data_IF_687101176614
#
_entry.id   IF_687101176614
#
_cell.length_a   1.000
_cell.length_b   1.000
_cell.length_c   1.000
_cell.angle_alpha   90.00
_cell.angle_beta   90.00
_cell.angle_gamma   90.00
#
_symmetry.space_group_name_H-M   'P 1'
#
loop_
_entity.id
_entity.type
_entity.pdbx_description
1 polymer ?
#
# COMPACT_ATOMS: atom_id res chain seq x y z
N UNK A 1 -28.00 50.83 -42.26
CA UNK A 1 -29.74 50.69 -41.84
C UNK A 1 -28.46 49.22 -40.54
N UNK A 2 -28.65 49.47 -39.55
CA UNK A 2 -28.23 49.13 -38.48
C UNK A 2 -29.08 48.36 -37.71
N UNK A 3 -29.08 46.50 -38.04
CA UNK A 3 -29.77 45.83 -36.88
C UNK A 3 -29.41 45.77 -35.61
N UNK A 4 -29.87 45.91 -34.82
CA UNK A 4 -29.62 45.55 -33.57
C UNK A 4 -30.16 44.10 -33.18
N UNK A 5 -29.45 42.86 -33.14
CA UNK A 5 -29.86 42.19 -32.48
C UNK A 5 -30.06 41.84 -30.71
N UNK A 6 -31.35 42.39 -30.88
CA UNK A 6 -31.77 41.98 -29.14
C UNK A 6 -31.17 40.48 -28.44
N UNK A 7 -30.38 40.28 -27.96
CA UNK A 7 -30.19 38.84 -27.46
C UNK A 7 -30.90 39.15 -26.15
N UNK A 8 -31.64 38.67 -26.01
CA UNK A 8 -33.39 38.04 -24.91
C UNK A 8 -32.16 36.78 -24.29
N UNK A 9 -31.04 38.18 -23.30
CA UNK A 9 -31.12 36.26 -21.99
C UNK A 9 -32.36 36.52 -21.25
N UNK A 10 -33.13 34.99 -21.78
CA UNK A 10 -33.82 34.00 -20.77
C UNK A 10 -33.38 33.69 -19.76
N UNK A 11 -33.26 34.67 -18.96
CA UNK A 11 -33.33 34.17 -16.96
C UNK A 11 -34.56 32.86 -16.87
N UNK A 12 -34.00 31.90 -17.67
CA UNK A 12 -34.46 30.62 -17.04
C UNK A 12 -34.46 30.31 -15.52
N UNK A 13 -35.65 30.23 -15.15
CA UNK A 13 -36.35 29.63 -14.07
C UNK A 13 -35.13 28.58 -13.55
N UNK A 14 -35.15 28.99 -12.21
CA UNK A 14 -34.48 27.98 -11.14
C UNK A 14 -35.46 26.72 -10.83
N UNK A 15 -35.96 25.97 -11.64
CA UNK A 15 -36.50 25.24 -11.04
C UNK A 15 -35.70 24.37 -11.04
N UNK A 16 -35.88 22.65 -10.40
CA UNK A 16 -35.25 21.78 -9.94
C UNK A 16 -34.18 20.81 -11.11
N UNK A 17 -33.85 21.35 -12.07
CA UNK A 17 -33.19 20.69 -12.59
C UNK A 17 -31.67 20.95 -13.16
N UNK A 18 -31.31 21.63 -11.74
CA UNK A 18 -29.80 21.65 -11.88
C UNK A 18 -29.20 23.11 -13.04
N UNK A 19 -27.50 22.87 -13.07
CA UNK A 19 -27.09 24.04 -14.08
C UNK A 19 -26.52 23.57 -15.49
N UNK A 20 -27.08 24.01 -16.53
CA UNK A 20 -26.45 23.55 -18.26
C UNK A 20 -25.60 22.92 -17.96
N UNK A 21 -25.12 21.60 -18.34
CA UNK A 21 -23.93 21.15 -18.78
C UNK A 21 -23.42 21.29 -19.99
N UNK A 22 -24.46 20.76 -20.95
CA UNK A 22 -24.32 21.11 -22.43
C UNK A 22 -25.29 21.89 -23.05
N UNK A 23 -25.23 22.81 -23.40
CA UNK A 23 -26.11 23.87 -24.67
C UNK A 23 -26.42 23.14 -26.34
N UNK A 24 -27.28 22.80 -26.84
CA UNK A 24 -26.81 22.80 -28.42
C UNK A 24 -27.90 23.55 -28.71
N UNK A 25 -27.90 23.31 -30.06
CA UNK A 25 -29.08 24.07 -30.28
C UNK A 25 -30.38 23.93 -30.46
N UNK A 26 -31.49 24.62 -29.43
CA UNK A 26 -32.72 24.42 -29.26
C UNK A 26 -32.84 23.23 -28.25
N UNK A 27 -32.00 22.81 -27.47
CA UNK A 27 -31.65 21.83 -26.12
C UNK A 27 -30.47 21.75 -25.68
N UNK A 28 -30.64 21.11 -24.01
CA UNK A 28 -29.55 21.75 -23.23
C UNK A 28 -29.52 19.75 -22.50
N UNK A 29 -28.31 19.96 -21.95
CA UNK A 29 -28.12 18.30 -21.08
C UNK A 29 -28.02 18.83 -19.67
N UNK A 30 -29.13 18.87 -18.74
CA UNK A 30 -28.71 19.46 -17.16
C UNK A 30 -27.73 18.69 -16.04
N UNK A 31 -27.73 19.28 -14.97
CA UNK A 31 -26.90 18.66 -14.21
C UNK A 31 -28.06 17.22 -13.59
N UNK A 32 -29.20 17.44 -13.30
CA UNK A 32 -30.44 16.16 -13.39
C UNK A 32 -30.47 15.59 -14.33
N UNK A 33 -30.75 16.00 -15.92
CA UNK A 33 -30.71 14.95 -16.55
C UNK A 33 -29.49 13.62 -16.08
N UNK A 34 -28.51 14.36 -16.19
CA UNK A 34 -27.04 13.54 -16.11
C UNK A 34 -27.06 12.90 -15.28
N UNK A 35 -27.36 13.63 -13.58
CA UNK A 35 -27.41 12.65 -12.69
C UNK A 35 -28.51 11.67 -12.44
N UNK A 36 -29.78 11.54 -13.06
CA UNK A 36 -30.38 10.36 -13.19
C UNK A 36 -29.91 9.59 -14.11
N UNK A 37 -29.35 10.10 -15.26
CA UNK A 37 -28.54 8.55 -15.90
C UNK A 37 -27.42 8.07 -15.23
N UNK A 38 -26.83 8.39 -14.51
CA UNK A 38 -25.48 7.91 -13.72
C UNK A 38 -26.02 7.32 -12.19
N UNK A 39 -27.23 7.50 -11.64
CA UNK A 39 -26.79 7.09 -10.38
C UNK A 39 -27.05 5.89 -9.64
N UNK A 40 -27.72 5.16 -10.91
CA UNK A 40 -28.05 3.80 -10.89
C UNK A 40 -26.91 2.85 -11.27
N UNK A 41 -25.77 4.04 -11.50
CA UNK A 41 -24.22 3.25 -12.52
C UNK A 41 -23.51 2.65 -10.58
N UNK A 42 -22.92 1.32 -10.79
CA UNK A 42 -21.93 0.91 -9.72
C UNK A 42 -20.91 1.78 -9.73
N UNK A 43 -20.49 2.71 -10.59
CA UNK A 43 -19.36 3.18 -10.74
C UNK A 43 -19.34 4.55 -9.92
N UNK A 44 -21.19 5.31 -10.67
CA UNK A 44 -21.45 6.33 -8.97
C UNK A 44 -21.71 6.09 -7.97
N UNK A 45 -21.96 4.63 -7.84
CA UNK A 45 -22.60 4.12 -6.14
C UNK A 45 -20.88 4.42 -5.37
N UNK A 46 -19.82 3.77 -6.15
CA UNK A 46 -18.70 3.74 -6.21
C UNK A 46 -17.77 5.28 -5.39
N UNK A 47 -18.45 5.94 -6.38
CA UNK A 47 -18.25 7.33 -5.90
C UNK A 47 -18.71 8.12 -4.69
N UNK A 48 -20.17 7.78 -4.72
CA UNK A 48 -20.70 8.29 -3.49
C UNK A 48 -20.17 7.63 -2.47
N UNK A 49 -19.99 6.77 -2.23
CA UNK A 49 -19.44 5.94 -1.01
C UNK A 49 -18.50 6.04 -0.70
N UNK A 50 -17.32 6.88 -1.63
CA UNK A 50 -15.65 7.29 -1.09
C UNK A 50 -15.44 8.24 -0.80
N UNK A 51 -17.10 9.62 -1.21
CA UNK A 51 -16.97 10.68 -0.62
C UNK A 51 -17.46 10.64 0.65
N UNK A 52 -19.03 9.36 0.92
CA UNK A 52 -19.02 9.80 2.35
C UNK A 52 -17.83 9.48 3.00
N UNK A 53 -16.97 8.14 3.12
CA UNK A 53 -15.92 7.90 3.78
C UNK A 53 -14.97 9.19 4.17
N UNK A 54 -14.90 9.83 2.60
CA UNK A 54 -13.95 11.22 3.02
C UNK A 54 -14.34 11.79 3.84
N UNK A 55 -16.15 12.35 3.13
CA UNK A 55 -17.16 13.87 4.30
C UNK A 55 -16.74 13.05 5.97
N UNK A 56 -16.74 11.76 5.77
CA UNK A 56 -16.87 11.61 7.57
C UNK A 56 -15.50 11.04 8.26
N UNK A 57 -14.68 10.70 7.55
CA UNK A 57 -12.80 10.57 8.22
C UNK A 57 -12.32 12.51 8.32
N UNK A 58 -13.10 12.94 7.44
CA UNK A 58 -12.19 14.14 7.48
C UNK A 58 -12.68 15.12 8.80
N UNK A 59 -14.17 14.40 8.53
CA UNK A 59 -14.58 15.27 10.03
C UNK A 59 -14.27 14.43 11.27
N UNK A 60 -13.73 13.36 11.58
CA UNK A 60 -13.38 13.24 12.74
C UNK A 60 -12.13 13.21 13.28
N UNK A 61 -11.02 13.07 11.54
CA UNK A 61 -9.47 13.10 12.10
C UNK A 61 -8.71 14.76 11.37
N UNK A 62 -9.73 15.38 10.68
CA UNK A 62 -8.92 16.27 9.86
C UNK A 62 -7.96 17.11 10.36
N UNK A 63 -8.71 17.60 11.56
CA UNK A 63 -7.71 18.14 12.26
C UNK A 63 -5.91 17.02 12.70
N UNK A 64 -6.23 16.31 12.20
CA UNK A 64 -4.59 15.66 12.95
C UNK A 64 -3.70 15.06 11.64
N UNK A 65 -4.34 15.19 10.06
CA UNK A 65 -3.55 15.39 9.13
C UNK A 65 -3.20 16.58 8.86
N UNK A 66 -1.87 16.81 8.77
CA UNK A 66 -1.50 17.89 7.85
C UNK A 66 -1.35 18.26 6.35
N UNK A 67 -1.50 18.79 5.52
CA UNK A 67 -1.44 19.12 4.17
C UNK A 67 -0.13 18.77 4.26
N UNK A 68 0.95 19.25 4.72
CA UNK A 68 2.05 18.71 3.82
C UNK A 68 1.99 17.23 3.89
N UNK A 69 1.71 16.46 5.15
CA UNK A 69 1.63 14.77 4.48
C UNK A 69 1.57 14.59 3.08
N UNK A 70 0.39 15.40 2.75
CA UNK A 70 -0.29 15.06 1.49
C UNK A 70 0.83 15.57 0.40
N UNK A 71 1.15 16.81 0.14
CA UNK A 71 1.94 17.43 -0.44
C UNK A 71 3.08 16.82 -0.47
N UNK A 72 4.08 16.17 0.36
CA UNK A 72 5.03 15.74 0.74
C UNK A 72 4.46 14.42 -0.11
N UNK A 73 3.46 13.56 -0.28
CA UNK A 73 3.30 12.26 -1.29
C UNK A 73 3.30 12.88 -2.15
N UNK A 74 2.64 13.82 -3.00
CA UNK A 74 2.59 13.89 -4.38
C UNK A 74 3.54 14.44 -4.86
N UNK A 75 4.73 15.46 -4.07
CA UNK A 75 6.15 15.41 -4.39
C UNK A 75 6.75 14.43 -4.95
N UNK A 76 6.68 12.99 -3.96
CA UNK A 76 7.48 11.75 -4.00
C UNK A 76 6.77 11.26 -5.52
N UNK A 77 5.54 11.21 -5.40
CA UNK A 77 4.86 10.85 -7.18
C UNK A 77 5.45 11.62 -8.14
N UNK A 78 5.69 13.28 -8.28
CA UNK A 78 5.91 13.51 -9.32
C UNK A 78 7.55 13.34 -9.53
N UNK A 79 8.44 13.28 -8.17
CA UNK A 79 10.25 12.91 -8.53
C UNK A 79 9.71 11.46 -9.22
N UNK A 80 9.03 10.34 -8.84
CA UNK A 80 9.10 8.90 -9.32
C UNK A 80 8.64 9.42 -10.96
N UNK A 81 7.86 10.45 -11.72
CA UNK A 81 7.02 10.18 -12.80
C UNK A 81 7.60 11.19 -13.67
N UNK A 82 8.40 11.87 -12.90
CA UNK A 82 8.38 13.07 -13.50
C UNK A 82 7.87 14.36 -14.49
N UNK A 83 8.40 14.37 -15.18
CA UNK A 83 6.92 15.16 -16.60
C UNK A 83 6.09 14.33 -17.13
N UNK A 84 6.00 12.77 -16.43
CA UNK A 84 4.57 12.03 -17.04
C UNK A 84 3.71 11.94 -16.51
N UNK A 85 3.79 13.01 -14.74
CA UNK A 85 2.58 12.73 -13.51
C UNK A 85 1.59 13.58 -14.24
N UNK A 86 1.94 14.09 -15.10
CA UNK A 86 0.14 14.92 -15.74
C UNK A 86 -0.62 13.78 -16.17
N UNK A 87 0.40 13.35 -16.95
CA UNK A 87 -0.40 12.51 -17.58
C UNK A 87 -1.07 10.92 -16.90
N UNK A 88 -0.18 10.32 -16.44
CA UNK A 88 0.08 9.06 -15.31
C UNK A 88 -1.55 9.83 -15.15
N UNK A 89 -1.75 10.87 -13.89
CA UNK A 89 -3.40 11.50 -13.52
C UNK A 89 -4.33 11.14 -14.61
N UNK A 90 -3.87 11.83 -15.70
CA UNK A 90 -5.23 11.92 -17.02
C UNK A 90 -5.64 10.41 -17.22
N UNK A 91 -4.62 9.84 -17.22
CA UNK A 91 -5.01 8.43 -17.92
C UNK A 91 -5.79 7.78 -16.87
N UNK A 92 -5.88 7.79 -15.61
CA UNK A 92 -6.19 7.40 -14.31
C UNK A 92 -7.59 8.28 -14.54
N UNK A 93 -8.15 9.15 -15.26
CA UNK A 93 -9.03 10.03 -14.76
C UNK A 93 -9.00 10.72 -13.80
N UNK A 94 -8.15 11.31 -13.58
CA UNK A 94 -8.04 12.45 -12.05
C UNK A 94 -7.28 13.33 -12.40
N UNK A 95 -7.85 14.34 -11.75
CA UNK A 95 -6.73 15.46 -11.56
C UNK A 95 -6.03 15.72 -10.28
N UNK A 96 -5.04 16.45 -10.08
CA UNK A 96 -4.60 16.53 -8.84
C UNK A 96 -5.01 17.13 -7.88
N UNK A 97 -5.96 17.77 -7.72
CA UNK A 97 -7.24 17.89 -6.76
C UNK A 97 -7.28 16.83 -6.71
N UNK A 98 -8.49 15.92 -7.59
CA UNK A 98 -8.49 14.37 -7.45
C UNK A 98 -7.94 13.75 -6.37
N UNK A 99 -6.67 13.95 -7.18
CA UNK A 99 -5.76 12.28 -6.21
C UNK A 99 -4.79 13.12 -4.79
N UNK A 100 -5.18 14.54 -4.43
CA UNK A 100 -4.75 15.20 -3.12
C UNK A 100 -5.88 14.55 -2.48
N UNK A 101 -6.68 14.44 -2.76
CA UNK A 101 -8.26 14.52 -1.91
C UNK A 101 -8.37 12.52 -1.87
N UNK A 102 -7.90 12.23 -2.44
CA UNK A 102 -7.54 10.71 -2.28
C UNK A 102 -6.37 10.22 -1.30
N UNK A 103 -4.94 10.62 -1.57
CA UNK A 103 -4.13 10.63 -0.65
C UNK A 103 -4.55 10.99 0.86
N UNK A 104 -4.91 12.20 1.12
CA UNK A 104 -5.65 12.94 2.15
C UNK A 104 -6.80 12.08 2.90
N UNK A 105 -7.64 11.15 2.53
CA UNK A 105 -8.46 10.32 2.87
C UNK A 105 -7.94 8.84 3.12
N UNK A 106 -6.90 8.62 2.29
CA UNK A 106 -5.98 7.44 2.49
C UNK A 106 -5.23 7.59 4.03
N UNK A 107 -4.76 8.36 4.20
CA UNK A 107 -4.00 9.08 5.40
C UNK A 107 -4.98 9.85 6.51
N UNK A 108 -6.26 9.79 6.61
CA UNK A 108 -7.19 9.91 7.68
C UNK A 108 -7.53 8.57 7.89
N UNK A 109 -7.88 7.59 7.07
CA UNK A 109 -8.08 6.00 7.27
C UNK A 109 -7.24 5.54 7.86
N UNK A 110 -5.96 5.58 7.52
CA UNK A 110 -4.56 5.15 8.25
C UNK A 110 -4.42 5.77 9.59
N UNK A 111 -4.59 6.64 10.05
CA UNK A 111 -4.88 7.42 11.19
C UNK A 111 -5.65 6.88 12.21
N UNK A 112 -7.00 6.71 11.93
CA UNK A 112 -7.87 5.98 12.42
C UNK A 112 -7.58 4.54 12.70
N UNK A 113 -7.26 3.60 11.89
CA UNK A 113 -7.01 2.05 11.75
C UNK A 113 -5.84 2.15 12.61
N UNK A 114 -4.86 2.63 12.75
CA UNK A 114 -3.23 3.06 13.72
C UNK A 114 -3.89 3.19 15.26
N UNK A 115 -4.73 3.99 15.34
CA UNK A 115 -5.66 4.47 16.54
C UNK A 115 -6.00 3.34 17.14
N UNK A 116 -6.84 2.77 16.17
CA UNK A 116 -7.81 1.51 16.69
C UNK A 116 -6.88 0.11 17.02
N UNK A 117 -5.72 0.28 16.23
CA UNK A 117 -5.10 -0.53 16.53
C UNK A 117 -3.99 -0.65 18.15
N UNK A 118 -3.82 1.12 17.89
CA UNK A 118 -2.71 1.25 19.48
C UNK A 118 -4.33 1.00 20.64
N UNK A 119 -5.25 0.87 20.42
CA UNK A 119 -6.20 0.37 21.48
C UNK A 119 -6.04 -1.27 21.61
N UNK A 120 -5.77 -2.15 20.92
CA UNK A 120 -5.74 -3.46 20.67
C UNK A 120 -4.38 -4.08 21.57
N UNK A 121 -3.25 -2.66 21.87
CA UNK A 121 -2.26 -3.33 22.42
C UNK A 121 -1.99 -3.86 23.74
N UNK A 122 -2.54 -4.85 23.90
CA UNK A 122 -3.13 -5.62 25.32
C UNK A 122 -1.41 -6.86 25.48
N UNK A 123 -1.48 -7.10 26.78
CA UNK A 123 -0.82 -8.24 27.30
C UNK A 123 -0.88 -9.34 26.28
N UNK A 124 -1.70 -10.04 26.24
CA UNK A 124 -2.21 -11.40 25.07
C UNK A 124 -1.78 -10.88 23.60
N UNK A 125 -2.02 -9.55 23.16
CA UNK A 125 -1.16 -9.20 22.09
C UNK A 125 -0.03 -8.87 21.94
N UNK A 126 0.74 -8.43 22.81
CA UNK A 126 2.05 -8.60 23.10
C UNK A 126 3.05 -10.09 22.87
N UNK A 127 2.11 -10.95 24.18
CA UNK A 127 2.39 -12.40 24.30
C UNK A 127 2.15 -12.76 23.17
N UNK A 128 1.35 -13.37 22.11
CA UNK A 128 1.42 -13.60 20.90
C UNK A 128 1.90 -13.37 19.51
N UNK A 129 2.58 -12.22 19.51
CA UNK A 129 3.46 -11.18 18.84
C UNK A 129 4.91 -11.80 19.37
N UNK A 130 5.45 -12.13 21.00
CA UNK A 130 6.44 -12.39 21.11
C UNK A 130 6.58 -14.11 20.76
N UNK A 131 5.40 -15.02 20.78
CA UNK A 131 5.53 -15.98 20.89
C UNK A 131 6.12 -16.42 19.27
N UNK A 132 5.28 -15.19 18.13
CA UNK A 132 5.88 -15.57 16.92
C UNK A 132 6.69 -14.91 16.27
N UNK A 133 7.51 -13.90 17.05
CA UNK A 133 8.66 -13.25 16.60
C UNK A 133 9.81 -13.86 16.77
N UNK A 134 10.73 -13.84 15.57
CA UNK A 134 12.37 -14.31 15.45
C UNK A 134 13.13 -13.24 15.38
N UNK A 135 14.10 -13.29 16.68
CA UNK A 135 15.34 -12.43 16.50
C UNK A 135 15.75 -12.13 15.13
N UNK A 136 16.59 -11.40 14.68
CA UNK A 136 17.62 -11.10 14.04
C UNK A 136 18.71 -12.05 14.17
N UNK A 137 18.62 -12.44 12.54
CA UNK A 137 19.75 -13.33 11.92
C UNK A 137 20.37 -12.92 11.25
N UNK A 138 21.91 -12.90 11.10
CA UNK A 138 22.75 -12.55 9.66
C UNK A 138 22.99 -13.58 8.60
N UNK A 139 22.87 -13.46 7.28
CA UNK A 139 22.78 -14.40 6.17
C UNK A 139 23.79 -13.33 5.17
N UNK A 140 23.76 -14.16 4.50
CA UNK A 140 24.38 -13.99 2.91
C UNK A 140 23.05 -14.89 1.79
N UNK A 141 23.06 -13.87 1.08
CA UNK A 141 22.22 -14.12 -0.13
C UNK A 141 22.54 -14.03 -2.02
N UNK A 142 22.44 -14.48 -2.22
CA UNK A 142 22.20 -14.93 -3.75
C UNK A 142 20.95 -14.42 -4.30
N UNK A 143 20.50 -13.61 -4.63
CA UNK A 143 19.09 -13.78 -5.86
C UNK A 143 19.50 -14.26 -7.08
N UNK A 144 18.69 -14.58 -8.24
CA UNK A 144 18.76 -14.94 -9.02
C UNK A 144 17.59 -15.23 -10.00
N UNK A 145 17.17 -15.07 -11.41
CA UNK A 145 16.23 -14.82 -12.05
C UNK A 145 15.92 -16.11 -13.02
N UNK A 146 16.98 -16.73 -12.96
CA UNK A 146 16.62 -18.10 -13.58
C UNK A 146 16.89 -19.03 -12.95
N UNK A 147 16.33 -20.20 -13.00
CA UNK A 147 16.32 -21.89 -11.83
C UNK A 147 17.82 -22.56 -12.23
N UNK A 148 17.87 -22.94 -13.26
CA UNK A 148 18.83 -23.61 -13.90
C UNK A 148 20.24 -23.02 -13.15
N UNK A 149 19.96 -21.32 -13.24
CA UNK A 149 21.48 -20.99 -12.98
C UNK A 149 21.74 -20.77 -11.57
N UNK A 150 20.24 -21.10 -10.37
CA UNK A 150 20.14 -21.47 -9.36
C UNK A 150 20.83 -22.55 -9.09
N UNK A 151 20.25 -23.31 -9.74
CA UNK A 151 20.79 -24.83 -9.30
C UNK A 151 22.11 -24.86 -9.68
N UNK A 152 22.90 -24.45 -10.73
CA UNK A 152 24.43 -24.43 -11.26
C UNK A 152 25.52 -23.48 -9.51
N UNK A 153 24.89 -22.36 -9.38
CA UNK A 153 25.53 -21.55 -7.90
C UNK A 153 24.99 -22.51 -6.98
N UNK A 154 23.90 -23.47 -6.50
CA UNK A 154 23.63 -24.35 -5.08
C UNK A 154 25.12 -25.05 -5.17
N UNK A 155 25.32 -25.73 -6.09
CA UNK A 155 26.11 -26.73 -6.21
C UNK A 155 27.52 -26.29 -5.87
N UNK A 156 28.01 -25.21 -6.55
CA UNK A 156 29.09 -24.42 -6.25
C UNK A 156 29.02 -24.12 -4.86
N UNK A 157 27.91 -23.34 -3.78
CA UNK A 157 27.59 -22.90 -2.30
C UNK A 157 28.14 -23.85 -1.92
N UNK A 158 27.44 -25.09 -2.21
CA UNK A 158 27.51 -26.55 -1.30
C UNK A 158 28.76 -27.14 -1.05
N UNK A 159 29.74 -27.21 -2.15
CA UNK A 159 31.35 -27.60 -2.60
C UNK A 159 32.14 -26.95 -0.92
N UNK A 160 32.81 -27.91 -0.60
CA UNK A 160 33.81 -27.82 0.42
C UNK A 160 35.17 -26.69 0.24
N UNK A 161 34.31 -25.47 1.48
CA UNK A 161 35.61 -24.51 0.92
C UNK A 161 35.19 -23.51 0.12
N UNK A 162 33.67 -23.47 -0.24
CA UNK A 162 33.14 -22.76 -1.26
C UNK A 162 33.19 -20.82 -0.28
N UNK A 163 33.87 -20.01 -1.39
CA UNK A 163 33.60 -18.77 -0.74
C UNK A 163 32.26 -18.03 -1.31
N UNK A 164 31.09 -18.29 -0.37
CA UNK A 164 29.74 -17.46 -0.96
C UNK A 164 29.50 -16.66 -1.12
N UNK A 165 30.17 -15.65 -0.47
CA UNK A 165 30.08 -13.89 -0.04
C UNK A 165 31.10 -13.77 -1.99
N UNK A 166 32.25 -14.87 -2.44
CA UNK A 166 32.56 -14.20 -3.99
C UNK A 166 31.22 -14.82 -4.56
N UNK A 167 30.63 -15.68 -4.45
CA UNK A 167 29.56 -16.57 -5.41
C UNK A 167 28.48 -15.31 -5.72
N UNK A 168 28.30 -14.40 -4.07
CA UNK A 168 27.34 -13.84 -4.33
C UNK A 168 27.25 -12.79 -5.04
N UNK A 169 28.65 -11.81 -5.10
CA UNK A 169 29.73 -10.69 -5.89
C UNK A 169 29.37 -10.95 -6.89
N UNK A 170 29.53 -12.20 -7.74
CA UNK A 170 29.68 -12.74 -9.19
C UNK A 170 28.12 -12.91 -9.82
N UNK A 171 27.16 -13.69 -9.43
CA UNK A 171 26.18 -13.99 -9.80
C UNK A 171 25.04 -13.80 -9.18
N UNK A 172 24.87 -12.55 -8.32
CA UNK A 172 23.54 -12.23 -7.39
C UNK A 172 23.29 -11.05 -8.49
N UNK A 173 21.63 -11.11 -8.11
CA UNK A 173 20.83 -9.49 -9.00
C UNK A 173 20.48 -8.98 -8.56
N UNK A 174 20.59 -9.28 -7.16
CA UNK A 174 20.43 -8.25 -5.85
C UNK A 174 21.22 -6.72 -5.82
N UNK A 175 21.38 -5.71 -6.34
CA UNK A 175 22.64 -4.56 -6.19
C UNK A 175 22.33 -4.21 -4.69
N UNK A 176 21.45 -4.56 -3.65
CA UNK A 176 21.45 -4.02 -2.61
C UNK A 176 22.09 -4.33 -1.89
N UNK A 177 22.64 -6.04 -2.05
CA UNK A 177 23.85 -6.80 -1.15
C UNK A 177 24.78 -7.65 -1.67
N UNK A 178 24.74 -7.30 -3.33
CA UNK A 178 25.64 -8.10 -4.10
C UNK A 178 27.03 -7.39 -3.58
N UNK A 179 27.15 -6.21 -3.64
CA UNK A 179 28.62 -5.90 -3.37
C UNK A 179 29.47 -6.16 -2.17
N UNK A 180 28.44 -6.38 -0.82
CA UNK A 180 28.70 -6.66 0.17
C UNK A 180 28.88 -8.39 0.54
N UNK A 181 29.19 -8.91 -0.79
CA UNK A 181 28.55 -10.48 -0.55
C UNK A 181 27.77 -11.30 -0.21
N UNK A 182 26.35 -10.10 -0.52
CA UNK A 182 25.19 -10.42 -0.06
C UNK A 182 24.91 -10.96 1.35
N UNK A 183 25.78 -10.26 1.99
CA UNK A 183 24.85 -9.87 3.72
C UNK A 183 24.15 -9.02 3.48
N UNK A 184 23.53 -9.42 4.73
CA UNK A 184 22.02 -8.88 5.21
C UNK A 184 21.74 -9.36 6.81
N UNK A 185 20.98 -8.85 7.66
CA UNK A 185 20.17 -8.91 8.60
C UNK A 185 19.21 -8.38 8.73
N UNK A 186 18.28 -9.71 9.19
CA UNK A 186 16.76 -9.10 9.08
C UNK A 186 16.21 -10.32 10.64
N UNK A 187 15.42 -9.54 10.69
CA UNK A 187 14.36 -10.79 11.51
C UNK A 187 12.98 -10.77 10.94
N UNK A 188 11.77 -11.66 11.34
CA UNK A 188 11.05 -11.88 11.35
C UNK A 188 10.03 -11.14 10.83
N UNK A 189 9.74 -10.33 11.28
CA UNK A 189 9.61 -8.54 10.72
C UNK A 189 9.68 -7.89 9.66
N UNK A 190 10.94 -8.14 9.57
CA UNK A 190 11.77 -7.25 7.98
C UNK A 190 10.82 -7.60 6.76
N UNK A 191 11.18 -6.32 5.89
CA UNK A 191 9.62 -6.27 4.95
C UNK A 191 10.76 -6.72 3.73
N UNK A 192 12.26 -6.33 3.72
CA UNK A 192 13.09 -6.52 2.46
C UNK A 192 12.95 -8.02 2.19
N UNK A 193 13.41 -8.30 3.39
CA UNK A 193 13.05 -10.69 2.77
C UNK A 193 12.68 -11.16 2.66
N UNK A 194 11.67 -11.80 1.60
CA UNK A 194 10.75 -12.33 1.15
C UNK A 194 10.65 -13.55 2.17
N UNK A 195 9.59 -13.87 2.91
CA UNK A 195 8.64 -14.49 3.44
C UNK A 195 9.20 -16.10 3.33
N UNK A 196 9.31 -16.54 2.26
CA UNK A 196 9.85 -17.51 1.72
C UNK A 196 11.61 -17.92 2.25
N UNK A 197 12.07 -16.63 2.14
CA UNK A 197 13.76 -16.55 2.34
C UNK A 197 14.03 -16.56 3.80
N UNK A 198 13.21 -15.74 4.45
CA UNK A 198 13.41 -15.82 5.95
C UNK A 198 12.79 -16.63 6.47
N UNK A 199 11.89 -17.49 6.01
CA UNK A 199 11.34 -19.02 6.75
C UNK A 199 12.55 -19.69 6.46
N UNK A 200 13.13 -20.04 5.42
CA UNK A 200 13.99 -21.01 5.12
C UNK A 200 15.41 -20.61 5.61
N UNK A 201 15.95 -19.14 5.67
CA UNK A 201 17.17 -18.93 6.76
C UNK A 201 16.81 -19.23 8.59
N UNK A 202 15.80 -19.17 8.86
CA UNK A 202 15.45 -19.41 10.22
C UNK A 202 15.31 -21.01 10.67
N UNK A 203 15.42 -21.81 10.07
CA UNK A 203 15.52 -22.95 9.73
C UNK A 203 16.73 -23.90 9.52
N UNK A 204 18.02 -22.87 8.97
CA UNK A 204 19.33 -23.20 8.99
C UNK A 204 19.90 -23.63 10.07
N UNK A 205 21.18 -24.31 10.35
CA UNK A 205 22.13 -23.66 11.42
C UNK A 205 23.06 -22.91 11.17
N UNK A 206 23.78 -22.36 11.96
CA UNK A 206 24.85 -21.75 11.42
C UNK A 206 26.05 -21.97 10.82
N UNK A 207 26.17 -21.70 9.43
CA UNK A 207 27.02 -22.03 8.16
C UNK A 207 26.33 -22.80 7.48
N UNK A 208 24.97 -23.61 7.59
CA UNK A 208 24.04 -23.85 6.74
C UNK A 208 23.59 -23.18 5.71
N UNK A 209 23.48 -23.95 4.46
CA UNK A 209 23.09 -22.92 3.16
C UNK A 209 21.89 -23.93 2.87
N UNK A 210 20.89 -23.32 2.26
CA UNK A 210 19.57 -23.70 1.77
C UNK A 210 19.61 -24.13 0.48
N UNK A 211 18.60 -24.74 0.20
CA UNK A 211 18.38 -25.08 -1.30
C UNK A 211 17.77 -24.20 -1.95
N UNK A 212 17.38 -24.32 -3.09
CA UNK A 212 16.88 -23.28 -4.20
C UNK A 212 15.68 -22.81 -3.65
N UNK A 213 15.36 -21.53 -2.92
CA UNK A 213 14.29 -21.07 -2.62
C UNK A 213 13.34 -20.36 -3.57
N UNK A 214 12.35 -20.58 -4.55
CA UNK A 214 11.32 -20.04 -5.32
C UNK A 214 10.21 -19.07 -4.84
N UNK A 215 10.59 -18.36 -4.81
CA UNK A 215 9.53 -16.32 -5.07
C UNK A 215 8.88 -16.25 -6.35
N UNK A 216 7.67 -16.41 -6.30
CA UNK A 216 6.67 -15.73 -7.16
C UNK A 216 7.18 -14.09 -7.29
N UNK A 217 7.17 -13.53 -8.31
CA UNK A 217 7.32 -11.91 -8.53
C UNK A 217 5.63 -11.56 -8.51
N UNK A 218 5.30 -10.43 -8.46
CA UNK A 218 4.53 -9.34 -8.44
C UNK A 218 3.91 -9.57 -9.73
N UNK A 219 4.89 -9.69 -10.70
CA UNK A 219 4.51 -9.83 -12.49
C UNK A 219 4.58 -11.27 -12.88
N UNK A 220 3.13 -10.97 -13.33
CA UNK A 220 2.75 -11.82 -14.16
C UNK A 220 3.86 -12.95 -14.43
N UNK A 221 4.93 -13.94 -14.31
CA UNK A 221 5.65 -14.74 -15.16
C UNK A 221 6.92 -14.92 -14.46
N UNK A 222 7.41 -13.76 -13.63
CA UNK A 222 8.53 -13.36 -12.69
C UNK A 222 8.97 -14.14 -11.67
N UNK A 223 9.53 -15.33 -11.82
CA UNK A 223 10.15 -15.85 -10.93
C UNK A 223 11.60 -15.22 -10.24
N UNK A 224 11.69 -15.34 -8.95
CA UNK A 224 13.14 -15.03 -8.25
C UNK A 224 13.57 -16.56 -7.93
N UNK A 225 14.92 -16.90 -7.98
CA UNK A 225 15.73 -17.76 -7.31
C UNK A 225 16.31 -17.39 -6.38
N UNK A 226 16.29 -17.63 -4.74
CA UNK A 226 17.09 -17.46 -3.79
C UNK A 226 17.96 -18.26 -2.98
N UNK A 227 19.38 -18.40 -2.51
CA UNK A 227 19.89 -19.30 -2.30
C UNK A 227 20.24 -18.46 -0.62
N UNK A 228 20.17 -19.25 0.59
CA UNK A 228 20.97 -18.35 1.73
C UNK A 228 22.02 -19.19 2.38
N UNK A 229 23.13 -18.69 3.03
CA UNK A 229 23.87 -18.61 4.40
C UNK A 229 23.89 -18.24 5.31
N UNK A 230 23.34 -19.31 6.28
CA UNK A 230 23.09 -18.65 7.77
C UNK A 230 24.37 -18.25 8.64
N UNK A 231 24.89 -17.29 8.80
CA UNK A 231 26.20 -16.45 9.12
C UNK A 231 25.94 -16.22 10.80
N UNK A 232 24.89 -15.77 11.01
CA UNK A 232 24.78 -15.58 12.52
C UNK A 232 23.36 -15.35 12.95
N UNK A 233 23.11 -16.00 14.51
CA UNK A 233 21.89 -16.03 14.76
C UNK A 233 21.67 -15.56 16.09
N UNK A 234 20.62 -14.76 16.54
CA UNK A 234 20.84 -14.34 17.70
C UNK A 234 19.38 -15.46 18.29
N UNK A 235 20.31 -15.31 19.78
CA UNK A 235 19.31 -16.02 20.57
C UNK A 235 18.11 -15.39 21.02
N UNK A 236 17.22 -15.62 21.29
CA UNK A 236 15.89 -15.49 21.48
C UNK A 236 15.67 -15.17 23.38
N UNK A 237 16.05 -13.84 23.73
CA UNK A 237 15.39 -13.10 25.12
C UNK A 237 14.42 -14.14 25.64
N UNK A 238 14.24 -14.50 26.88
CA UNK A 238 12.98 -14.55 27.58
C UNK A 238 11.86 -13.68 28.03
N UNK A 239 13.25 -12.40 27.82
CA UNK A 239 12.54 -11.07 28.44
C UNK A 239 11.83 -10.52 27.21
N UNK A 240 10.43 -10.69 27.74
CA UNK A 240 9.53 -9.57 26.41
C UNK A 240 9.58 -8.56 26.67
N UNK A 241 10.03 -7.62 27.48
CA UNK A 241 10.18 -6.02 27.66
C UNK A 241 11.63 -5.89 26.86
N UNK A 242 12.65 -7.19 26.29
CA UNK A 242 13.82 -6.43 25.51
C UNK A 242 12.90 -6.61 24.16
N UNK A 243 11.73 -6.59 23.55
CA UNK A 243 11.37 -6.07 22.29
C UNK A 243 10.24 -5.94 22.43
N UNK A 244 9.66 -4.90 23.14
CA UNK A 244 8.11 -4.39 23.10
C UNK A 244 8.04 -3.65 22.36
N UNK A 245 9.34 -2.18 21.76
CA UNK A 245 9.09 -1.36 21.06
C UNK A 245 8.65 -2.29 19.58
N UNK A 246 9.62 -3.06 19.25
CA UNK A 246 9.31 -4.27 17.82
C UNK A 246 8.33 -4.78 18.05
N UNK A 247 7.64 -5.46 18.98
CA UNK A 247 6.20 -6.22 19.43
C UNK A 247 5.40 -4.98 18.68
N UNK A 248 5.54 -4.43 19.10
CA UNK A 248 4.01 -2.99 19.11
C UNK A 248 4.46 -2.93 17.96
N UNK A 249 5.56 -2.41 16.74
CA UNK A 249 5.72 -1.79 15.51
C UNK A 249 4.74 -3.36 14.63
N UNK A 250 5.49 -4.40 14.85
CA UNK A 250 5.06 -5.69 14.77
C UNK A 250 3.44 -5.76 14.54
N UNK A 251 2.69 -5.41 15.84
CA UNK A 251 1.07 -5.84 16.01
C UNK A 251 0.67 -4.56 15.18
N UNK A 252 0.69 -3.34 14.95
CA UNK A 252 0.56 -2.46 14.28
C UNK A 252 0.35 -2.42 12.91
N UNK A 253 1.55 -3.03 11.93
CA UNK A 253 1.96 -3.11 10.78
C UNK A 253 0.85 -4.23 10.45
N UNK A 254 0.45 -5.25 11.23
CA UNK A 254 -0.18 -6.55 10.82
C UNK A 254 -1.57 -5.78 10.80
N UNK A 255 -1.72 -5.18 11.80
CA UNK A 255 -3.61 -4.52 11.58
C UNK A 255 -3.26 -3.62 10.69
N UNK A 256 -2.78 -2.89 10.20
CA UNK A 256 -2.87 -1.88 8.85
C UNK A 256 -3.09 -2.71 7.72
N UNK A 257 -2.08 -3.67 7.92
CA UNK A 257 -2.17 -4.74 6.53
C UNK A 257 -2.99 -5.83 6.59
N UNK A 258 -3.99 -6.10 7.41
CA UNK A 258 -5.12 -7.10 7.52
C UNK A 258 -6.38 -6.33 7.22
N UNK A 259 -7.02 -6.42 6.12
CA UNK A 259 -8.22 -5.74 5.14
C UNK A 259 -9.37 -5.85 5.85
N UNK A 260 -9.38 -6.76 6.75
CA UNK A 260 -10.88 -7.39 7.27
C UNK A 260 -10.96 -6.82 8.65
N UNK A 261 -9.55 -5.68 9.57
CA UNK A 261 -9.57 -4.98 10.60
C UNK A 261 -9.50 -3.22 9.74
N UNK A 262 -9.42 -3.36 8.97
CA UNK A 262 -9.18 -2.27 8.25
C UNK A 262 -10.99 -1.61 8.14
N UNK A 263 -10.96 -2.44 7.12
CA UNK A 263 -12.82 -2.19 6.73
C UNK A 263 -13.93 -2.30 7.93
N UNK A 264 -13.13 -3.45 9.30
CA UNK A 264 -14.43 -3.16 9.98
C UNK A 264 -14.14 -1.23 10.66
N UNK A 265 -12.88 -0.89 10.95
CA UNK A 265 -12.73 0.07 10.80
C UNK A 265 -13.71 0.81 10.33
N UNK A 266 -13.30 1.11 8.92
CA UNK A 266 -14.23 2.18 8.05
C UNK A 266 -15.76 1.78 8.20
N UNK A 267 -16.28 0.65 8.48
CA UNK A 267 -17.67 0.13 8.72
C UNK A 267 -17.99 0.87 10.50
N UNK A 268 -17.25 0.93 11.24
CA UNK A 268 -17.97 1.13 12.28
C UNK A 268 -18.21 3.10 12.99
N UNK A 269 -17.03 3.73 11.99
CA UNK A 269 -16.94 5.22 11.63
C UNK A 269 -18.05 5.45 10.57
N UNK A 270 -18.56 4.95 9.64
CA UNK A 270 -19.36 5.15 8.72
C UNK A 270 -20.65 4.82 10.06
N UNK A 271 -21.04 3.69 10.82
CA UNK A 271 -22.39 3.60 11.65
C UNK A 271 -22.12 4.30 12.85
N UNK A 272 -21.14 4.56 12.95
CA UNK A 272 -21.10 6.10 14.10
C UNK A 272 -21.45 7.23 13.51
N UNK A 273 -21.49 7.40 12.64
CA UNK A 273 -21.46 8.92 11.53
C UNK A 273 -23.24 9.29 11.51
N UNK A 274 -24.26 7.94 11.66
CA UNK A 274 -25.67 8.27 11.06
C UNK A 274 -26.21 8.49 9.87
N UNK A 275 -25.21 8.06 8.91
CA UNK A 275 -25.51 8.30 7.86
C UNK A 275 -26.90 8.14 7.39
N UNK A 276 -27.82 8.83 6.96
CA UNK A 276 -29.29 8.78 6.35
C UNK A 276 -29.10 9.21 4.54
N UNK A 277 -29.16 7.43 4.23
CA UNK A 277 -29.18 8.30 2.50
C UNK A 277 -30.86 8.45 2.20
N UNK A 278 -30.94 9.38 1.75
CA UNK A 278 -32.31 10.09 1.21
C UNK A 278 -32.14 9.89 -0.37
N UNK A 279 -31.50 9.43 -0.96
CA UNK A 279 -32.16 8.89 -2.91
C UNK A 279 -31.83 7.37 -2.82
N UNK A 280 -33.12 6.88 -3.18
CA UNK A 280 -33.47 5.33 -3.05
C UNK A 280 -32.62 4.81 -4.41
N UNK A 281 -31.60 5.81 -4.82
CA UNK A 281 -31.32 4.68 -6.05
C UNK A 281 -29.66 4.39 -5.22
N UNK A 282 -29.49 4.80 -4.10
CA UNK A 282 -28.08 4.73 -3.34
C UNK A 282 -28.21 3.95 -1.93
#
# INVERSE_FOLDING_TARGET
>A
ITLLSVATLAACSKGSEGADLISMKGDVITEHQFYEQVKSNPSAQQVLLNLTIQKVFEKQYGSEVDDKEVNDTIAEEEKQYGDNYQRVLSQAGMTLETRKAQIRTSKLVELAVKKAAEAELTDDAYKKAFDEYTPDVTAQIIRLDNEDKAKEVLEKAKASGADFAQLAKDNSTDEKTKANGGEITFDSASTEVPEQVKKAAFALDVNGVSDVISVTGTQAYSSQYYIVKLTKKTEKSSNIDDYKEKLKTVILTQKQNDASFVQSIIGKELQAANIKVKDQAF
#
